data_IF_248347768677
#
_entry.id   IF_248347768677
#
_cell.length_a   1.000
_cell.length_b   1.000
_cell.length_c   1.000
_cell.angle_alpha   90.00
_cell.angle_beta   90.00
_cell.angle_gamma   90.00
#
_symmetry.space_group_name_H-M   'P 1'
#
loop_
_entity.id
_entity.type
_entity.pdbx_description
1 polymer ?
#
# COMPACT_ATOMS: atom_id res chain seq x y z
N UNK A 1 -26.67 -15.96 47.65
CA UNK A 1 -24.90 -15.84 48.81
C UNK A 1 -23.57 -16.24 47.92
N UNK A 2 -23.37 -15.09 47.89
CA UNK A 2 -22.44 -14.34 48.37
C UNK A 2 -21.12 -15.09 48.37
N UNK A 3 -19.55 -15.34 48.13
CA UNK A 3 -18.98 -13.79 48.09
C UNK A 3 -18.25 -13.64 47.36
N UNK A 4 -17.54 -12.38 46.99
CA UNK A 4 -16.32 -11.88 45.90
C UNK A 4 -15.60 -11.54 47.42
N UNK A 5 -14.10 -11.71 46.87
CA UNK A 5 -13.32 -11.13 47.54
C UNK A 5 -11.73 -11.21 46.84
N UNK A 6 -11.65 -10.07 46.70
CA UNK A 6 -10.38 -10.31 45.85
C UNK A 6 -8.75 -10.56 47.07
N UNK A 7 -7.56 -11.10 46.39
CA UNK A 7 -6.25 -11.19 46.82
C UNK A 7 -5.13 -10.44 46.23
N UNK A 8 -4.63 -9.60 46.43
CA UNK A 8 -3.55 -8.90 46.00
C UNK A 8 -2.44 -9.30 45.52
N UNK A 9 -1.76 -9.03 44.98
CA UNK A 9 -0.32 -9.44 44.57
C UNK A 9 0.46 -8.37 44.84
N UNK A 10 1.69 -8.32 45.86
CA UNK A 10 2.60 -7.10 46.34
C UNK A 10 3.72 -7.30 45.11
N UNK A 11 4.10 -5.68 44.67
CA UNK A 11 5.01 -5.74 43.77
C UNK A 11 6.61 -6.17 44.72
N UNK A 12 7.49 -6.82 44.34
CA UNK A 12 8.62 -6.82 44.64
C UNK A 12 9.34 -5.71 44.24
N UNK A 13 9.54 -4.61 44.85
CA UNK A 13 10.69 -3.68 44.74
C UNK A 13 11.97 -3.83 45.32
N UNK A 14 13.17 -4.30 44.69
CA UNK A 14 14.48 -4.63 45.29
C UNK A 14 15.40 -2.94 44.77
N UNK A 15 15.37 -2.67 45.71
CA UNK A 15 16.52 -1.30 45.89
C UNK A 15 17.18 -1.86 47.15
N UNK A 16 18.41 -1.68 47.27
CA UNK A 16 19.28 -1.87 48.49
C UNK A 16 20.80 -2.77 47.98
N UNK A 17 22.07 -3.05 48.03
CA UNK A 17 22.55 -1.95 48.64
C UNK A 17 23.93 -1.42 48.12
N UNK A 18 24.71 -0.33 48.90
CA UNK A 18 26.15 0.71 48.10
C UNK A 18 27.15 -0.46 49.02
N UNK A 19 28.25 0.36 48.16
CA UNK A 19 29.45 0.25 48.60
C UNK A 19 30.74 -1.23 48.76
N UNK A 20 31.36 -1.03 47.82
CA UNK A 20 32.85 -1.44 47.96
C UNK A 20 34.10 -0.73 47.17
N UNK A 21 34.73 -0.09 47.20
CA UNK A 21 35.66 0.33 46.57
C UNK A 21 37.08 -0.49 47.28
N UNK A 22 38.05 -0.76 45.87
CA UNK A 22 39.07 -1.60 46.10
C UNK A 22 40.29 -1.22 44.98
N UNK A 23 41.21 -0.60 44.71
CA UNK A 23 42.18 -0.31 43.73
C UNK A 23 42.71 -1.38 42.63
N UNK A 24 43.03 -1.36 41.56
CA UNK A 24 43.72 -1.31 40.38
C UNK A 24 44.34 -2.39 40.09
N UNK A 25 44.41 -3.03 38.76
CA UNK A 25 45.26 -3.78 37.85
C UNK A 25 45.23 -3.48 36.52
N UNK A 26 45.93 -2.89 35.85
CA UNK A 26 45.57 -2.71 34.25
C UNK A 26 46.30 -3.83 33.69
N UNK A 27 45.45 -4.11 32.86
CA UNK A 27 45.80 -5.54 31.75
C UNK A 27 45.09 -5.48 30.55
N UNK A 28 45.52 -5.09 29.48
CA UNK A 28 44.77 -4.32 28.08
C UNK A 28 43.17 -5.31 27.69
N UNK A 29 42.70 -4.35 27.63
CA UNK A 29 41.53 -4.89 26.14
C UNK A 29 42.26 -5.38 24.83
N UNK A 30 42.14 -6.61 25.22
CA UNK A 30 42.27 -6.96 23.47
C UNK A 30 41.13 -6.71 22.82
N UNK A 31 40.27 -5.32 22.69
CA UNK A 31 39.13 -5.44 22.08
C UNK A 31 39.05 -6.21 20.48
N UNK A 32 38.32 -7.21 20.20
CA UNK A 32 38.10 -7.42 19.12
C UNK A 32 37.96 -6.75 17.97
N UNK A 33 39.02 -6.76 16.96
CA UNK A 33 39.24 -5.76 15.89
C UNK A 33 38.16 -6.03 14.84
N UNK A 34 37.12 -6.08 14.89
CA UNK A 34 35.75 -5.93 14.26
C UNK A 34 35.74 -4.54 13.47
N UNK A 35 35.93 -4.44 12.18
CA UNK A 35 36.06 -3.14 11.54
C UNK A 35 35.07 -3.09 11.07
N UNK A 36 34.22 -2.23 12.27
CA UNK A 36 32.78 -1.85 12.09
C UNK A 36 32.87 -1.62 10.82
N UNK A 37 31.95 -2.05 9.85
CA UNK A 37 31.48 -1.49 8.34
C UNK A 37 30.43 -0.37 8.23
N UNK A 38 30.86 0.72 8.64
CA UNK A 38 30.40 1.86 8.59
C UNK A 38 29.43 1.59 7.35
N UNK A 39 27.88 1.20 7.77
CA UNK A 39 26.95 1.28 6.71
C UNK A 39 26.49 2.42 6.22
N UNK A 40 27.21 2.61 5.00
CA UNK A 40 26.58 3.89 3.70
C UNK A 40 25.00 3.40 4.04
N UNK A 41 24.46 4.59 4.36
CA UNK A 41 23.36 5.05 4.15
C UNK A 41 22.52 4.48 3.52
N UNK A 42 21.26 4.07 3.73
CA UNK A 42 20.71 3.67 2.38
C UNK A 42 20.36 4.16 1.37
N UNK A 43 20.62 4.11 -0.10
CA UNK A 43 20.41 5.00 -0.83
C UNK A 43 19.14 5.27 -0.83
N UNK A 44 18.87 6.88 -1.03
CA UNK A 44 17.67 7.27 -0.98
C UNK A 44 17.38 7.11 -2.34
N UNK A 45 15.85 6.03 -2.35
CA UNK A 45 15.43 5.86 -3.56
C UNK A 45 15.00 7.08 -4.48
N UNK A 46 15.64 7.27 -5.51
CA UNK A 46 14.97 9.13 -5.97
C UNK A 46 13.14 8.60 -6.50
N UNK A 47 12.76 9.61 -5.86
CA UNK A 47 11.32 9.85 -5.61
C UNK A 47 10.32 9.51 -5.05
N UNK A 48 9.31 9.66 -4.73
CA UNK A 48 8.25 9.45 -4.05
C UNK A 48 8.73 7.86 -2.86
N UNK A 49 7.83 7.52 -1.69
CA UNK A 49 8.06 6.95 -1.08
C UNK A 49 6.92 5.60 -1.41
N UNK A 50 7.43 3.94 -1.85
CA UNK A 50 6.70 3.42 -2.31
C UNK A 50 5.70 3.22 -1.69
N UNK A 51 4.19 3.07 -1.97
CA UNK A 51 2.82 3.63 -1.40
C UNK A 51 2.36 4.61 -1.17
N UNK A 52 2.87 5.64 -1.13
CA UNK A 52 2.20 7.21 -1.28
C UNK A 52 1.78 7.29 -2.31
N UNK A 53 0.54 8.30 -2.29
CA UNK A 53 -0.22 8.64 -3.82
C UNK A 53 0.37 9.26 -4.81
N UNK A 54 2.04 10.10 -4.39
CA UNK A 54 2.52 10.94 -5.35
C UNK A 54 3.63 9.55 -5.90
N UNK A 55 3.99 8.51 -5.27
CA UNK A 55 4.69 7.53 -5.97
C UNK A 55 3.38 6.63 -7.06
N UNK A 56 2.36 6.53 -6.38
CA UNK A 56 1.34 6.11 -7.61
C UNK A 56 1.30 7.15 -9.07
N UNK A 57 1.39 8.43 -8.26
CA UNK A 57 0.78 9.25 -9.68
C UNK A 57 2.02 9.15 -10.53
N UNK A 58 3.46 9.34 -9.93
CA UNK A 58 4.69 9.57 -10.59
C UNK A 58 5.21 8.24 -11.02
N UNK A 59 4.44 7.00 -11.14
CA UNK A 59 4.98 5.62 -11.14
C UNK A 59 5.59 5.70 -12.82
N UNK A 60 6.84 5.16 -13.10
CA UNK A 60 6.86 4.82 -14.56
C UNK A 60 6.65 4.06 -15.25
N UNK A 61 5.63 3.11 -14.68
CA UNK A 61 4.40 2.17 -15.31
C UNK A 61 3.64 3.29 -16.06
N UNK A 62 3.04 3.94 -15.68
CA UNK A 62 2.20 5.16 -16.12
C UNK A 62 3.20 5.63 -17.58
N UNK A 63 4.00 5.44 -17.91
CA UNK A 63 4.19 6.02 -19.05
C UNK A 63 3.72 6.84 -20.01
N UNK A 64 2.47 6.28 -21.02
CA UNK A 64 1.78 6.21 -22.13
C UNK A 64 0.79 7.23 -21.59
N UNK A 65 0.76 6.91 -20.38
CA UNK A 65 -1.29 7.86 -19.79
C UNK A 65 -0.94 8.73 -19.01
N UNK A 66 0.75 9.12 -18.63
CA UNK A 66 1.02 9.94 -17.44
C UNK A 66 0.64 11.38 -18.58
N UNK A 67 1.14 11.45 -19.91
CA UNK A 67 0.84 12.64 -21.04
C UNK A 67 -0.66 13.57 -20.95
N UNK A 68 -1.16 12.52 -20.13
CA UNK A 68 -2.78 13.77 -20.20
C UNK A 68 -2.94 14.10 -18.11
N UNK A 69 -2.12 14.03 -17.95
CA UNK A 69 -2.36 14.35 -16.14
C UNK A 69 -1.92 16.15 -16.38
N UNK A 70 -1.78 16.13 -16.85
CA UNK A 70 -1.36 18.12 -17.11
C UNK A 70 -2.98 18.58 -17.72
N UNK A 71 -3.73 17.73 -18.43
CA UNK A 71 -5.50 18.31 -18.48
C UNK A 71 -5.96 17.31 -17.24
N UNK A 72 -5.84 16.58 -16.32
CA UNK A 72 -6.47 15.52 -15.45
C UNK A 72 -6.31 16.25 -14.15
N UNK A 73 -5.06 16.64 -13.79
CA UNK A 73 -4.93 16.83 -12.22
C UNK A 73 -5.61 15.40 -11.72
N UNK A 74 -4.67 14.34 -11.50
CA UNK A 74 -4.88 13.23 -11.12
C UNK A 74 -4.39 13.36 -9.54
N UNK A 75 -3.44 14.23 -9.44
CA UNK A 75 -2.77 14.22 -7.40
C UNK A 75 -3.87 14.99 -7.08
N UNK A 76 -4.52 16.22 -7.42
CA UNK A 76 -5.44 17.01 -6.95
C UNK A 76 -6.90 16.56 -6.35
N UNK A 77 -7.17 15.70 -7.67
CA UNK A 77 -8.47 15.30 -7.69
C UNK A 77 -8.78 14.08 -6.99
N UNK A 78 -7.59 13.55 -6.58
CA UNK A 78 -7.65 12.28 -6.03
C UNK A 78 -7.27 13.02 -4.21
N UNK A 79 -6.78 13.71 -4.24
CA UNK A 79 -6.79 14.31 -2.72
C UNK A 79 -8.27 15.15 -2.08
N UNK A 80 -8.77 15.81 -3.49
CA UNK A 80 -9.82 16.77 -2.96
C UNK A 80 -10.97 15.24 -3.01
N UNK A 81 -10.91 14.18 -3.20
CA UNK A 81 -12.41 12.63 -2.69
C UNK A 81 -11.51 12.84 -1.48
N UNK A 82 -10.11 12.99 -1.36
CA UNK A 82 -9.66 12.20 0.30
C UNK A 82 -9.11 10.70 -0.32
N UNK A 83 -8.81 10.56 -1.01
CA UNK A 83 -8.30 8.87 -1.63
C UNK A 83 -7.52 8.52 -0.27
N UNK A 84 -7.36 7.14 0.39
CA UNK A 84 -6.92 6.54 1.26
C UNK A 84 -6.42 5.31 0.83
N UNK A 85 -5.76 4.93 1.56
CA UNK A 85 -5.16 3.80 1.20
C UNK A 85 -6.12 1.97 1.03
N UNK A 86 -6.46 2.50 2.40
CA UNK A 86 -7.58 1.17 2.39
C UNK A 86 -8.96 0.95 2.12
N UNK A 87 -9.36 2.19 1.13
CA UNK A 87 -10.52 2.43 0.85
C UNK A 87 -10.53 1.30 0.19
N UNK A 88 -11.88 0.83 -0.37
CA UNK A 88 -12.80 0.19 -1.37
C UNK A 88 -13.23 1.27 -1.95
N UNK A 89 -12.76 1.36 -3.63
CA UNK A 89 -12.49 1.52 -4.63
C UNK A 89 -13.48 1.12 -5.88
N UNK A 90 -14.52 1.61 -5.95
CA UNK A 90 -15.23 1.21 -7.28
C UNK A 90 -15.21 1.87 -8.55
N UNK A 91 -14.62 1.79 -9.53
CA UNK A 91 -14.32 2.81 -10.71
C UNK A 91 -15.36 2.22 -11.67
N UNK A 92 -16.29 2.95 -11.95
CA UNK A 92 -17.34 2.89 -13.13
C UNK A 92 -16.76 3.06 -13.97
N UNK A 93 -16.87 1.96 -15.36
CA UNK A 93 -16.44 2.37 -16.83
C UNK A 93 -15.27 2.66 -16.93
N UNK A 94 -13.81 2.40 -16.11
CA UNK A 94 -12.60 2.74 -16.27
C UNK A 94 -12.05 2.81 -17.46
N UNK A 95 -12.46 2.42 -18.68
CA UNK A 95 -12.32 2.60 -19.75
C UNK A 95 -10.77 1.77 -20.22
N UNK A 96 -9.64 2.41 -20.54
CA UNK A 96 -8.56 1.95 -20.83
C UNK A 96 -7.73 2.05 -19.30
N UNK A 97 -8.06 2.18 -18.48
CA UNK A 97 -7.25 2.41 -17.65
C UNK A 97 -6.64 3.44 -16.53
N UNK A 98 -7.15 4.37 -17.32
CA UNK A 98 -5.83 5.57 -17.22
C UNK A 98 -5.99 5.99 -15.20
N UNK A 99 -6.70 6.05 -14.71
CA UNK A 99 -7.05 6.05 -13.18
C UNK A 99 -6.57 4.67 -12.35
N UNK A 100 -6.79 3.54 -12.70
CA UNK A 100 -6.77 2.28 -12.75
C UNK A 100 -5.36 2.18 -12.59
N UNK A 101 -4.57 2.68 -13.23
CA UNK A 101 -2.80 2.53 -13.14
C UNK A 101 -2.10 3.41 -11.82
N UNK A 102 -3.18 4.30 -11.16
CA UNK A 102 -2.86 5.01 -10.05
C UNK A 102 -3.64 4.49 -8.87
N UNK A 103 -4.71 4.15 -8.80
CA UNK A 103 -5.98 4.11 -7.81
C UNK A 103 -5.20 2.24 -7.27
N UNK A 104 -5.37 0.96 -8.30
CA UNK A 104 -5.06 0.17 -8.10
C UNK A 104 -3.50 0.15 -7.48
N UNK A 105 -2.36 0.80 -7.83
CA UNK A 105 -0.78 -0.30 -6.54
C UNK A 105 -1.24 0.77 -5.15
N UNK A 106 -2.06 1.89 -5.54
CA UNK A 106 -1.77 2.59 -4.78
C UNK A 106 -2.63 1.85 -3.21
N UNK A 107 -3.82 0.98 -3.63
CA UNK A 107 -4.47 0.62 -2.94
C UNK A 107 -4.17 -0.84 -2.26
N UNK A 108 -3.55 -1.00 -3.26
CA UNK A 108 -2.13 -2.51 -3.03
C UNK A 108 -1.60 -2.74 -2.79
N UNK A 109 -0.60 -1.55 -2.18
CA UNK A 109 0.53 -1.45 -1.31
C UNK A 109 -0.09 -0.90 0.15
N UNK A 110 -1.44 -0.60 0.21
CA UNK A 110 -2.16 -0.07 1.11
C UNK A 110 -3.17 -0.61 2.20
N UNK A 111 -3.14 -1.97 1.32
CA UNK A 111 -4.23 -3.14 1.73
C UNK A 111 -5.69 -2.59 1.36
N UNK A 112 -5.78 -2.10 0.83
CA UNK A 112 -7.69 -1.79 0.09
C UNK A 112 -7.96 -2.48 -1.11
N UNK A 113 -9.15 -2.09 -1.65
CA UNK A 113 -9.84 -2.95 -2.47
C UNK A 113 -9.95 -2.16 -3.88
N UNK A 114 -9.58 -2.58 -5.08
CA UNK A 114 -9.90 -1.86 -6.29
C UNK A 114 -11.37 -2.90 -7.18
N UNK A 115 -11.91 -2.21 -7.22
CA UNK A 115 -13.64 -3.03 -7.80
C UNK A 115 -13.61 -1.69 -9.20
N UNK A 116 -13.31 -2.55 -10.55
CA UNK A 116 -13.54 -2.26 -11.52
C UNK A 116 -14.94 -2.92 -12.39
N UNK A 117 -15.80 -1.75 -12.19
CA UNK A 117 -17.36 -1.63 -12.69
C UNK A 117 -17.36 -1.80 -14.48
N UNK A 118 -17.17 -2.47 -15.33
CA UNK A 118 -16.85 -2.41 -16.80
C UNK A 118 -18.12 -2.61 -17.32
N UNK A 119 -17.95 -2.35 -18.43
CA UNK A 119 -19.17 -2.97 -19.51
C UNK A 119 -19.67 -4.35 -19.36
N UNK A 120 -21.17 -4.58 -19.30
CA UNK A 120 -21.67 -5.75 -19.34
C UNK A 120 -21.29 -6.46 -20.81
N UNK A 121 -20.79 -7.61 -20.49
CA UNK A 121 -20.76 -8.67 -21.52
C UNK A 121 -21.50 -9.41 -21.43
N UNK A 122 -21.69 -10.13 -22.84
CA UNK A 122 -22.66 -11.32 -22.77
C UNK A 122 -23.27 -11.35 -24.03
N UNK A 123 -24.31 -11.95 -24.18
CA UNK A 123 -25.18 -11.78 -25.36
C UNK A 123 -25.77 -10.78 -25.89
N UNK A 124 -25.95 -10.69 -27.33
CA UNK A 124 -25.87 -9.01 -27.62
C UNK A 124 -25.14 -7.94 -27.09
N UNK A 125 -24.14 -8.21 -26.44
CA UNK A 125 -23.21 -6.65 -26.10
C UNK A 125 -22.33 -6.28 -27.45
N UNK A 126 -22.49 -5.32 -27.24
CA UNK A 126 -21.26 -4.26 -28.68
C UNK A 126 -20.02 -4.99 -28.50
N UNK A 127 -19.64 -5.67 -29.68
CA UNK A 127 -18.32 -6.29 -29.51
C UNK A 127 -17.20 -5.10 -29.38
N UNK A 128 -17.36 -3.71 -29.87
CA UNK A 128 -16.48 -2.89 -28.68
C UNK A 128 -16.06 -3.16 -27.70
N UNK A 129 -17.39 -2.79 -26.83
CA UNK A 129 -17.41 -3.49 -25.23
C UNK A 129 -16.38 -4.12 -24.91
N UNK A 130 -17.13 -5.34 -25.48
CA UNK A 130 -16.19 -6.91 -25.34
C UNK A 130 -14.82 -6.58 -25.34
N UNK A 131 -14.29 -6.37 -26.54
CA UNK A 131 -13.00 -5.91 -26.57
C UNK A 131 -12.48 -5.26 -25.54
N UNK A 132 -13.19 -3.89 -25.21
CA UNK A 132 -12.43 -2.53 -24.33
C UNK A 132 -12.47 -3.72 -22.95
N UNK A 133 -12.93 -4.73 -22.75
CA UNK A 133 -13.22 -5.18 -21.04
C UNK A 133 -12.16 -6.58 -21.61
N UNK A 134 -12.05 -7.02 -22.26
CA UNK A 134 -11.07 -8.03 -22.86
C UNK A 134 -9.63 -7.35 -22.92
N UNK A 135 -9.38 -6.35 -23.41
CA UNK A 135 -8.23 -5.44 -23.52
C UNK A 135 -7.81 -4.97 -21.70
N UNK A 136 -8.50 -4.56 -20.87
CA UNK A 136 -8.47 -4.18 -19.67
C UNK A 136 -8.15 -5.36 -18.54
N UNK A 137 -8.53 -6.60 -19.07
CA UNK A 137 -8.15 -7.70 -18.55
C UNK A 137 -6.78 -7.62 -18.57
N UNK A 138 -6.64 -7.86 -19.86
CA UNK A 138 -5.00 -8.16 -20.57
C UNK A 138 -3.91 -7.22 -19.54
N UNK A 139 -4.15 -6.32 -19.19
CA UNK A 139 -3.31 -4.70 -19.51
C UNK A 139 -3.47 -5.25 -17.69
N UNK A 140 -4.32 -5.66 -17.45
CA UNK A 140 -4.25 -5.07 -15.47
C UNK A 140 -4.25 -6.29 -14.78
N UNK A 141 -4.69 -7.41 -15.62
CA UNK A 141 -4.94 -8.69 -14.13
C UNK A 141 -3.69 -9.52 -14.36
N UNK A 142 -2.70 -9.10 -15.24
CA UNK A 142 -1.72 -10.12 -15.34
C UNK A 142 -0.25 -9.26 -14.46
N UNK A 143 -0.57 -8.73 -14.06
CA UNK A 143 0.46 -7.79 -13.10
C UNK A 143 0.12 -7.54 -11.53
N UNK A 144 -0.50 -8.35 -10.85
CA UNK A 144 -0.88 -8.86 -9.54
C UNK A 144 0.22 -7.98 -8.71
N UNK A 145 1.05 -8.46 -9.02
CA UNK A 145 2.31 -7.46 -7.89
C UNK A 145 2.14 -6.30 -7.81
N UNK A 146 2.11 -5.57 -9.04
CA UNK A 146 1.99 -3.79 -9.01
C UNK A 146 0.41 -3.27 -8.89
N UNK A 147 -0.26 -4.05 -9.28
CA UNK A 147 -2.25 -3.48 -9.32
C UNK A 147 -2.74 -4.07 -8.61
N UNK A 148 -2.04 -5.47 -7.64
CA UNK A 148 -2.89 -6.11 -7.07
C UNK A 148 -4.45 -7.19 -7.35
N UNK A 149 -5.51 -7.61 -6.51
CA UNK A 149 -6.18 -8.39 -7.25
C UNK A 149 -6.93 -7.36 -7.47
N UNK A 150 -7.22 -6.95 -8.87
CA UNK A 150 -8.24 -6.26 -9.54
C UNK A 150 -10.10 -7.25 -9.55
N UNK A 151 -11.05 -6.64 -8.65
CA UNK A 151 -12.12 -7.54 -8.93
C UNK A 151 -12.67 -6.65 -10.13
N UNK A 152 -13.17 -7.35 -10.45
CA UNK A 152 -14.26 -7.02 -12.08
C UNK A 152 -15.32 -7.63 -11.91
N UNK A 153 -16.75 -6.24 -12.13
CA UNK A 153 -17.40 -6.56 -12.28
C UNK A 153 -18.33 -5.70 -13.40
N UNK A 154 -19.28 -5.66 -14.08
CA UNK A 154 -20.36 -5.03 -14.67
C UNK A 154 -20.88 -4.07 -14.40
N UNK A 155 -21.12 -2.78 -14.96
CA UNK A 155 -22.35 -1.94 -15.00
C UNK A 155 -22.98 -1.49 -16.14
N UNK A 156 -24.40 -2.26 -16.57
CA UNK A 156 -25.27 -1.83 -17.62
C UNK A 156 -26.83 -1.65 -17.14
N UNK A 157 -27.63 -2.42 -18.00
CA UNK A 157 -29.33 -2.16 -18.27
C UNK A 157 -29.66 -3.14 -17.13
N UNK A 158 -28.72 -4.34 -17.43
CA UNK A 158 -29.47 -5.78 -16.77
C UNK A 158 -27.66 -6.29 -15.97
N UNK A 159 -26.75 -5.76 -15.36
CA UNK A 159 -25.84 -6.20 -14.78
C UNK A 159 -26.05 -6.64 -13.34
N UNK A 160 -27.06 -5.80 -13.16
CA UNK A 160 -27.73 -5.86 -11.22
C UNK A 160 -26.60 -4.84 -10.59
N UNK A 161 -26.84 -4.59 -9.14
CA UNK A 161 -26.23 -3.79 -8.59
C UNK A 161 -24.44 -4.10 -8.06
N UNK A 162 -23.72 -3.31 -8.06
CA UNK A 162 -22.34 -3.10 -8.32
C UNK A 162 -21.89 -2.66 -6.65
#
# INVERSE_FOLDING_TARGET
>A
MNDLNKGWRPFLSRRGVLSGVAASALVGLAACGEKEKTAEPPATADGPAKGSLEWAVAGPWRAQDRLRDAARHPMETLRFFGLQPRFTVVDFWPGSGWYTEIIAPYLAEGAGHYIAAGFQTGPGADPAQVQLMAAFQQRFANDRKLYGEIELTAFGPTSGPV
#
